data_IF_696376800183
#
_entry.id   IF_696376800183
#
_cell.length_a   1.000
_cell.length_b   1.000
_cell.length_c   1.000
_cell.angle_alpha   90.00
_cell.angle_beta   90.00
_cell.angle_gamma   90.00
#
_symmetry.space_group_name_H-M   'P 1'
#
loop_
_entity.id
_entity.type
_entity.pdbx_description
1 polymer ?
#
# COMPACT_ATOMS: atom_id res chain seq x y z
N UNK A 1 10.02 -22.65 7.99
CA UNK A 1 9.36 -22.32 7.30
C UNK A 1 8.98 -20.77 7.98
N UNK A 2 9.51 -19.74 7.26
CA UNK A 2 9.00 -18.67 8.17
C UNK A 2 7.73 -17.78 8.25
N UNK A 3 7.36 -17.52 9.77
CA UNK A 3 5.89 -17.17 9.92
C UNK A 3 5.79 -15.75 9.69
N UNK A 4 4.99 -15.48 8.60
CA UNK A 4 4.71 -14.44 8.42
C UNK A 4 3.83 -13.15 8.54
N UNK A 5 4.54 -12.56 9.79
CA UNK A 5 3.57 -11.63 10.35
C UNK A 5 2.45 -11.11 9.77
N UNK A 6 1.19 -11.53 9.61
CA UNK A 6 0.28 -10.58 8.54
C UNK A 6 0.01 -9.40 9.75
N UNK A 7 0.17 -8.87 10.72
CA UNK A 7 -0.39 -7.55 10.72
C UNK A 7 0.98 -6.37 10.83
N UNK A 8 2.24 -7.26 10.35
CA UNK A 8 3.53 -6.12 10.08
C UNK A 8 3.37 -6.12 8.46
N UNK A 9 3.27 -6.88 7.65
CA UNK A 9 2.68 -6.97 6.44
C UNK A 9 1.45 -5.58 6.13
N UNK A 10 0.59 -6.03 6.49
CA UNK A 10 -0.51 -4.61 6.73
C UNK A 10 0.42 -3.67 6.80
N UNK A 11 0.77 -3.31 7.92
CA UNK A 11 1.66 -2.02 8.69
C UNK A 11 2.63 -1.64 7.33
N UNK A 12 3.57 -2.65 6.72
CA UNK A 12 4.47 -1.69 6.53
C UNK A 12 3.72 -1.47 4.67
N UNK A 13 3.01 -2.10 4.30
CA UNK A 13 2.05 -2.10 2.94
C UNK A 13 1.66 -0.67 3.02
N UNK A 14 0.64 -0.19 3.93
CA UNK A 14 -0.04 0.81 4.52
C UNK A 14 1.08 2.06 4.08
N UNK A 15 2.48 1.99 4.91
CA UNK A 15 3.07 2.77 4.98
C UNK A 15 3.53 3.56 3.52
N UNK A 16 3.42 2.10 2.68
CA UNK A 16 4.48 2.16 1.14
C UNK A 16 3.72 3.23 0.48
N UNK A 17 2.05 2.33 0.73
CA UNK A 17 1.22 2.94 0.07
C UNK A 17 0.65 4.61 -0.21
N UNK A 18 0.49 4.89 1.15
CA UNK A 18 0.81 6.36 1.31
C UNK A 18 2.10 7.36 0.99
N UNK A 19 3.05 6.74 0.97
CA UNK A 19 4.26 7.20 0.35
C UNK A 19 4.74 7.37 -1.07
N UNK A 20 4.15 6.36 -1.65
CA UNK A 20 3.49 6.12 -3.17
C UNK A 20 2.48 6.95 -3.80
N UNK A 21 2.01 8.13 -2.99
CA UNK A 21 0.94 9.23 -3.47
C UNK A 21 1.70 10.49 -3.87
N UNK A 22 2.99 10.34 -3.59
CA UNK A 22 3.86 11.54 -4.77
C UNK A 22 4.30 10.85 -5.51
N UNK A 23 3.95 9.64 -6.33
CA UNK A 23 4.68 9.35 -7.41
C UNK A 23 3.50 8.20 -7.69
N UNK A 24 3.15 8.85 -9.03
CA UNK A 24 1.88 8.08 -9.57
C UNK A 24 1.77 6.72 -10.69
N UNK A 25 3.69 6.68 -10.72
CA UNK A 25 3.97 5.45 -11.30
C UNK A 25 4.09 4.34 -10.36
N UNK A 26 4.85 4.59 -9.12
CA UNK A 26 4.46 3.35 -8.51
C UNK A 26 3.23 3.16 -7.44
N UNK A 27 2.36 4.42 -7.24
CA UNK A 27 1.10 4.08 -6.97
C UNK A 27 0.18 3.07 -7.98
N UNK A 28 0.52 3.57 -9.16
CA UNK A 28 -0.53 2.66 -10.30
C UNK A 28 0.06 1.50 -9.82
N UNK A 29 1.06 0.46 -10.47
CA UNK A 29 1.45 -0.23 -9.93
C UNK A 29 1.14 -1.04 -8.86
N UNK A 30 1.29 -0.24 -7.53
CA UNK A 30 0.77 -0.72 -5.96
C UNK A 30 -1.10 -1.24 -6.35
N UNK A 31 -1.28 -0.16 -7.13
CA UNK A 31 -3.24 -0.12 -7.08
C UNK A 31 -3.42 -1.43 -8.27
N UNK A 32 -2.64 -2.00 -9.14
CA UNK A 32 -3.30 -2.92 -10.27
C UNK A 32 -2.51 -3.93 -9.12
N UNK A 33 -1.13 -4.39 -8.12
CA UNK A 33 -0.88 -5.36 -7.81
C UNK A 33 -2.21 -5.97 -6.83
N UNK A 34 -2.32 -4.96 -5.64
CA UNK A 34 -3.25 -5.37 -4.76
C UNK A 34 -4.70 -5.54 -5.18
N UNK A 35 -5.31 -4.38 -6.73
CA UNK A 35 -6.54 -5.06 -7.48
C UNK A 35 -6.07 -6.60 -7.58
N UNK A 36 -5.32 -7.00 -8.26
CA UNK A 36 -4.88 -8.90 -8.74
C UNK A 36 -5.02 -9.40 -7.53
N UNK A 37 -4.42 -9.12 -6.03
CA UNK A 37 -3.98 -10.03 -5.49
C UNK A 37 -5.53 -9.97 -4.22
N UNK A 38 -5.80 -9.12 -4.08
CA UNK A 38 -6.98 -8.79 -2.81
C UNK A 38 -8.40 -8.74 -3.69
N UNK A 39 -8.45 -8.39 -4.57
CA UNK A 39 -9.84 -7.85 -5.68
C UNK A 39 -10.05 -6.58 -6.03
N UNK A 40 -10.51 -6.37 -7.61
CA UNK A 40 -10.59 -5.21 -7.90
C UNK A 40 -11.03 -4.00 -6.99
N UNK A 41 -11.25 -4.22 -5.92
CA UNK A 41 -11.84 -2.46 -4.85
C UNK A 41 -10.79 -1.61 -4.39
N UNK A 42 -9.55 -2.39 -4.25
CA UNK A 42 -8.61 -2.12 -3.70
C UNK A 42 -7.91 -1.62 -4.50
N UNK A 43 -7.64 -1.26 -6.04
CA UNK A 43 -6.91 -0.72 -7.11
C UNK A 43 -8.33 0.65 -6.59
N UNK A 44 -9.37 0.65 -6.76
CA UNK A 44 -10.25 2.04 -6.79
C UNK A 44 -10.09 3.26 -5.45
N UNK A 45 -10.07 2.05 -4.29
CA UNK A 45 -9.73 2.38 -3.16
C UNK A 45 -8.44 3.36 -2.92
N UNK A 46 -7.90 2.47 -4.09
CA UNK A 46 -6.74 3.56 -4.02
C UNK A 46 -6.65 4.18 -4.66
N UNK A 47 -6.91 4.84 -5.86
CA UNK A 47 -7.25 6.12 -6.69
C UNK A 47 -7.90 6.92 -5.84
N UNK A 48 -9.18 6.85 -4.82
CA UNK A 48 -9.84 7.29 -4.52
C UNK A 48 -8.89 8.22 -3.05
N UNK A 49 -7.70 7.18 -2.57
CA UNK A 49 -7.07 7.96 -1.60
C UNK A 49 -5.96 8.76 -2.17
N UNK A 50 -5.62 8.49 -3.46
CA UNK A 50 -4.93 9.35 -3.84
C UNK A 50 -5.48 10.74 -4.06
N UNK A 51 -6.55 10.96 -4.82
CA UNK A 51 -7.61 11.86 -5.14
C UNK A 51 -7.72 12.76 -3.88
N UNK A 52 -7.79 12.14 -2.96
CA UNK A 52 -8.26 12.56 -1.26
C UNK A 52 -7.20 13.62 -0.98
N UNK A 53 -5.97 12.92 -0.79
CA UNK A 53 -4.62 13.18 -0.60
C UNK A 53 -4.42 14.55 -1.70
N UNK A 54 -4.26 14.64 -3.20
CA UNK A 54 -4.00 15.17 -3.90
C UNK A 54 -4.91 17.14 -3.58
N UNK A 55 -5.80 16.63 -3.21
CA UNK A 55 -6.61 17.98 -2.82
C UNK A 55 -6.12 18.64 -1.07
N UNK A 56 -5.61 17.11 -0.29
CA UNK A 56 -5.21 18.04 0.84
C UNK A 56 -3.93 17.21 1.61
N UNK A 57 -3.13 17.48 1.31
CA UNK A 57 -1.55 16.94 1.22
C UNK A 57 -1.01 17.76 3.11
N UNK A 58 -2.23 17.73 4.15
CA UNK A 58 -1.93 17.46 5.48
C UNK A 58 -1.30 16.30 5.57
N UNK A 59 -0.11 16.21 6.66
CA UNK A 59 0.18 15.52 7.37
C UNK A 59 -0.31 14.70 8.02
N UNK A 60 -1.72 14.95 8.71
CA UNK A 60 -2.52 14.41 9.57
C UNK A 60 -3.24 13.63 8.66
N UNK A 61 -3.59 14.03 7.32
CA UNK A 61 -4.39 13.45 6.60
C UNK A 61 -3.45 12.22 5.75
N UNK A 62 -2.29 11.94 5.88
CA UNK A 62 -1.30 11.33 5.03
C UNK A 62 -1.75 9.92 6.33
N UNK A 63 -1.11 10.87 7.73
CA UNK A 63 -1.55 9.36 8.64
C UNK A 63 -3.00 8.90 8.89
N UNK A 64 -4.13 9.31 9.24
CA UNK A 64 -5.21 8.83 8.98
C UNK A 64 -5.50 7.80 7.87
N UNK A 65 -5.26 8.17 6.78
CA UNK A 65 -5.02 7.10 5.56
C UNK A 65 -4.48 5.91 5.34
N UNK A 66 -2.79 6.29 5.89
CA UNK A 66 -2.31 4.81 6.71
C UNK A 66 -3.08 4.47 7.07
N UNK A 67 -3.57 5.00 8.72
CA UNK A 67 -4.33 3.86 9.57
C UNK A 67 -5.68 2.98 9.06
N UNK A 68 -6.34 3.45 7.87
CA UNK A 68 -7.35 2.94 7.22
C UNK A 68 -6.61 2.22 6.83
N UNK A 69 -5.98 2.29 5.54
CA UNK A 69 -5.39 1.11 4.99
C UNK A 69 -4.62 0.23 5.71
N UNK A 70 -4.20 0.30 6.46
CA UNK A 70 -3.61 -0.90 7.32
C UNK A 70 -4.59 -1.82 8.01
N UNK A 71 -5.82 -1.72 8.73
CA UNK A 71 -7.45 -2.19 8.93
C UNK A 71 -7.36 -2.54 8.05
N UNK A 72 -7.75 -2.12 6.81
CA UNK A 72 -8.44 -2.79 5.72
C UNK A 72 -7.63 -3.99 5.06
N UNK A 73 -6.18 -3.49 4.92
CA UNK A 73 -5.11 -4.69 4.48
C UNK A 73 -5.09 -6.06 5.71
N UNK A 74 -5.31 -5.88 6.52
CA UNK A 74 -4.98 -7.03 7.75
C UNK A 74 -6.75 -7.36 8.31
N UNK A 75 -7.46 -7.25 8.00
CA UNK A 75 -8.49 -7.64 7.52
C UNK A 75 -8.80 -8.40 6.53
N UNK A 76 -8.17 -7.86 5.71
CA UNK A 76 -8.04 -8.78 4.05
C UNK A 76 -6.90 -10.14 4.08
N UNK A 77 -6.33 -9.91 5.18
CA UNK A 77 -5.43 -10.96 5.28
C UNK A 77 -5.23 -11.89 6.30
N UNK A 78 -6.44 -11.22 6.93
CA UNK A 78 -6.90 -12.60 8.07
C UNK A 78 -7.92 -13.58 7.22
N UNK A 79 -8.45 -12.54 6.08
CA UNK A 79 -9.66 -13.32 5.33
C UNK A 79 -8.81 -14.54 4.14
N UNK A 80 -7.65 -13.82 3.74
CA UNK A 80 -6.75 -14.50 2.65
C UNK A 80 -5.18 -14.42 3.26
N UNK A 81 -5.12 -15.36 4.22
CA UNK A 81 -3.62 -15.66 4.46
C UNK A 81 -3.02 -15.86 3.59
N UNK A 82 -3.09 -16.58 2.47
CA UNK A 82 -2.04 -17.01 1.38
C UNK A 82 -1.63 -15.89 0.50
N UNK A 83 -2.47 -14.40 0.64
CA UNK A 83 -2.48 -13.35 0.35
C UNK A 83 -0.91 -12.91 0.96
N UNK A 84 -0.73 -13.04 2.25
CA UNK A 84 0.29 -12.57 2.45
C UNK A 84 2.25 -12.09 2.06
N UNK A 85 1.78 -13.30 1.69
CA UNK A 85 3.47 -13.51 1.61
C UNK A 85 3.83 -12.32 -0.50
N UNK A 86 2.65 -12.79 -1.48
CA UNK A 86 2.47 -12.03 -2.30
C UNK A 86 2.39 -10.09 -2.04
N UNK A 87 1.33 -9.85 -1.21
CA UNK A 87 1.50 -8.55 -1.11
C UNK A 87 2.73 -8.00 0.00
N UNK A 88 3.76 -8.81 0.75
CA UNK A 88 4.69 -8.35 1.31
C UNK A 88 5.67 -8.12 0.03
N UNK A 89 5.58 -9.26 -1.06
CA UNK A 89 6.57 -8.79 -1.97
C UNK A 89 6.59 -7.86 -2.98
N UNK A 90 5.16 -7.24 -2.94
CA UNK A 90 5.21 -6.33 -4.32
C UNK A 90 5.12 -5.18 -2.64
N UNK A 91 5.01 -4.83 -1.74
CA UNK A 91 5.31 -3.80 -0.75
C UNK A 91 6.85 -3.70 -1.01
N UNK A 92 7.45 -4.63 -1.21
CA UNK A 92 9.04 -4.45 -0.96
C UNK A 92 9.32 -3.76 -2.36
N UNK A 93 9.03 -4.28 -3.18
CA UNK A 93 9.49 -4.23 -4.77
C UNK A 93 9.25 -2.91 -4.79
N UNK A 94 7.76 -2.15 -4.69
CA UNK A 94 7.41 -1.06 -4.74
C UNK A 94 7.98 0.09 -3.77
N UNK A 95 8.56 0.03 -2.38
CA UNK A 95 9.17 0.59 -1.76
C UNK A 95 10.40 0.51 -1.93
N UNK A 96 11.33 -0.20 -2.91
CA UNK A 96 12.49 -0.45 -3.33
C UNK A 96 12.68 0.66 -4.67
N UNK A 97 11.52 0.68 -5.55
CA UNK A 97 11.35 1.64 -6.16
C UNK A 97 11.54 3.16 -6.10
N UNK A 98 10.66 3.77 -4.83
CA UNK A 98 10.18 5.16 -4.28
C UNK A 98 11.69 5.40 -3.52
N UNK A 99 12.68 4.37 -2.93
CA UNK A 99 13.80 4.77 -2.40
C UNK A 99 15.09 5.18 -3.68
N UNK A 100 14.99 4.34 -4.19
CA UNK A 100 15.67 4.66 -5.58
C UNK A 100 15.28 5.81 -6.81
N UNK A 101 14.20 6.07 -6.57
CA UNK A 101 13.84 7.66 -7.17
C UNK A 101 14.30 8.94 -6.52
N UNK A 102 13.69 8.65 -5.00
CA UNK A 102 14.47 9.50 -3.90
C UNK A 102 16.05 10.00 -3.81
N UNK A 103 16.68 8.94 -4.95
CA UNK A 103 18.25 8.80 -4.55
C UNK A 103 18.57 10.14 -5.97
N UNK A 104 18.01 9.88 -6.56
CA UNK A 104 18.38 9.92 -8.08
C UNK A 104 17.67 11.50 -8.31
N UNK A 105 16.97 12.09 -7.53
CA UNK A 105 15.81 14.01 -7.95
C UNK A 105 16.53 14.39 -6.99
#
# INVERSE_FOLDING_TARGET
MAVIHQPRVAWDAARVLVWAVTDDAVLDRLGAGLGDLLGPGYEQSLRDTRDRLRWNTDGDRLLVEAGLWRVRLEDALRTRPEAAEPVRQLTESCARLLRDRRVTG
#
